data_IF_989919397885
#
_entry.id   IF_989919397885
#
_cell.length_a   1.000
_cell.length_b   1.000
_cell.length_c   1.000
_cell.angle_alpha   90.00
_cell.angle_beta   90.00
_cell.angle_gamma   90.00
#
_symmetry.space_group_name_H-M   'P 1'
#
loop_
_entity.id
_entity.type
_entity.pdbx_description
1 polymer ?
#
# COMPACT_ATOMS: atom_id res chain seq x y z
N UNK A 1 -12.18 -3.93 -2.49
CA UNK A 1 -11.41 -4.26 -1.73
C UNK A 1 -11.95 -5.13 -0.79
N UNK A 2 -11.20 -6.69 -0.54
CA UNK A 2 -12.11 -7.00 1.09
C UNK A 2 -12.69 -8.31 0.29
N UNK A 3 -12.79 -9.26 -0.85
CA UNK A 3 -13.07 -10.49 -1.52
C UNK A 3 -13.07 -11.63 -0.27
N UNK A 4 -13.37 -12.33 -0.37
CA UNK A 4 -13.48 -13.67 0.54
C UNK A 4 -12.18 -14.63 -0.03
N UNK A 5 -11.41 -15.09 1.06
CA UNK A 5 -10.30 -15.59 0.94
C UNK A 5 -11.25 -17.44 0.56
N UNK A 6 -10.82 -17.93 -0.64
CA UNK A 6 -10.91 -19.05 -0.78
C UNK A 6 -10.19 -20.21 -1.28
N UNK A 7 -9.46 -21.43 0.12
CA UNK A 7 -8.62 -22.19 0.20
C UNK A 7 -9.15 -23.34 0.67
N UNK A 8 -8.68 -24.35 -0.13
CA UNK A 8 -8.85 -25.57 0.24
C UNK A 8 -8.47 -25.71 1.65
N UNK A 9 -9.19 -26.66 3.27
CA UNK A 9 -8.90 -26.73 4.34
C UNK A 9 -7.13 -27.68 4.43
N UNK A 10 -7.39 -28.55 3.42
CA UNK A 10 -6.46 -29.25 3.39
C UNK A 10 -4.87 -29.16 2.80
N UNK A 11 -5.04 -27.85 2.08
CA UNK A 11 -3.61 -27.79 1.94
C UNK A 11 -3.77 -26.78 3.17
N UNK A 12 -3.80 -26.27 3.96
CA UNK A 12 -3.79 -25.23 5.23
C UNK A 12 -2.75 -26.18 6.03
N UNK A 13 -3.72 -27.49 6.07
CA UNK A 13 -3.14 -28.24 6.86
C UNK A 13 -2.07 -28.95 6.15
N UNK A 14 -1.60 -29.93 5.45
CA UNK A 14 -0.33 -30.25 4.63
C UNK A 14 0.47 -29.37 4.66
N UNK A 15 0.70 -27.64 3.94
CA UNK A 15 1.20 -27.05 4.16
C UNK A 15 1.64 -25.82 5.65
N UNK A 16 0.67 -26.68 6.54
CA UNK A 16 0.75 -25.16 7.74
C UNK A 16 0.74 -23.98 7.86
N UNK A 17 0.01 -23.74 6.87
CA UNK A 17 -0.30 -22.12 6.26
C UNK A 17 -0.89 -22.02 7.46
N UNK A 18 -0.16 -20.19 7.69
CA UNK A 18 -1.63 -19.58 8.57
C UNK A 18 -1.77 -18.13 7.42
N UNK A 19 -3.26 -17.64 7.76
CA UNK A 19 -3.63 -16.58 7.45
C UNK A 19 -3.78 -15.38 8.45
N UNK A 20 -3.23 -14.43 7.98
CA UNK A 20 -3.20 -13.21 9.31
C UNK A 20 -3.39 -12.02 7.77
N UNK A 21 -4.61 -11.10 8.64
CA UNK A 21 -4.66 -10.24 8.11
C UNK A 21 -4.32 -8.70 8.92
N UNK A 22 -3.71 -8.08 8.43
CA UNK A 22 -3.40 -6.39 8.46
C UNK A 22 -3.83 -5.43 7.75
N UNK A 23 -4.31 -4.41 8.46
CA UNK A 23 -5.16 -3.20 8.11
C UNK A 23 -4.58 -2.18 7.96
N UNK A 24 -3.37 -1.79 9.03
CA UNK A 24 -2.47 -0.85 9.14
C UNK A 24 -1.39 -1.32 10.23
N UNK A 25 -0.33 -0.81 10.13
CA UNK A 25 0.83 -1.02 11.08
C UNK A 25 0.49 -0.36 12.42
N UNK A 26 1.36 -0.94 13.02
CA UNK A 26 1.73 -0.14 14.80
C UNK A 26 2.33 1.39 14.61
N UNK A 27 1.84 1.77 15.96
CA UNK A 27 3.10 3.66 15.54
C UNK A 27 4.66 3.46 16.10
N UNK A 28 4.48 1.97 16.93
CA UNK A 28 6.45 1.53 16.56
C UNK A 28 6.38 1.08 15.28
N UNK A 29 5.89 0.62 14.50
CA UNK A 29 6.04 0.00 12.83
C UNK A 29 6.37 1.17 11.96
N UNK A 30 5.28 1.92 12.52
CA UNK A 30 5.78 3.54 11.48
C UNK A 30 6.91 3.98 11.46
N UNK A 31 7.49 4.53 13.48
CA UNK A 31 8.52 5.20 14.05
C UNK A 31 9.77 4.25 13.03
N UNK A 32 9.93 2.58 13.36
CA UNK A 32 10.72 2.51 12.75
C UNK A 32 10.96 2.82 11.02
N UNK A 33 9.73 2.30 10.39
CA UNK A 33 9.84 3.09 8.97
C UNK A 33 9.80 4.34 8.56
N UNK A 34 9.84 5.55 9.67
CA UNK A 34 10.18 6.53 9.29
C UNK A 34 11.61 6.65 9.31
N UNK A 35 12.27 6.11 9.90
CA UNK A 35 13.55 6.24 10.44
C UNK A 35 14.79 5.48 9.43
N UNK A 36 14.31 4.09 9.03
CA UNK A 36 14.37 3.84 7.32
C UNK A 36 14.42 4.78 6.13
N UNK A 37 13.52 5.27 6.14
CA UNK A 37 13.18 6.05 4.93
C UNK A 37 14.21 7.32 5.08
N UNK A 38 14.59 8.43 6.88
CA UNK A 38 15.40 8.88 6.74
C UNK A 38 16.72 8.65 6.65
N UNK A 39 17.26 7.28 7.03
CA UNK A 39 18.43 6.87 6.41
C UNK A 39 18.67 6.73 4.82
N UNK A 40 17.78 6.83 4.31
CA UNK A 40 17.51 6.47 2.12
C UNK A 40 17.74 5.40 2.38
N UNK A 41 17.31 4.41 2.83
CA UNK A 41 16.87 2.90 2.79
C UNK A 41 15.55 2.36 2.30
N UNK A 42 14.97 3.13 2.42
CA UNK A 42 13.46 3.01 1.46
C UNK A 42 13.34 4.39 0.61
N UNK A 43 13.18 3.83 -0.89
CA UNK A 43 12.36 4.61 -2.23
C UNK A 43 11.27 5.30 -2.18
N UNK A 44 10.79 6.02 -1.89
CA UNK A 44 8.93 5.78 -2.22
C UNK A 44 8.60 6.99 -3.77
N UNK A 45 7.79 5.59 -4.69
CA UNK A 45 7.47 5.71 -5.39
C UNK A 45 6.30 6.95 -5.73
N UNK A 46 6.55 8.03 -5.92
CA UNK A 46 5.30 8.72 -6.16
C UNK A 46 5.01 9.80 -7.06
N UNK A 47 3.78 10.19 -7.55
CA UNK A 47 3.65 10.84 -8.61
C UNK A 47 3.08 11.98 -8.58
N UNK A 48 4.13 13.34 -8.31
CA UNK A 48 3.27 14.47 -7.65
C UNK A 48 2.27 15.27 -8.92
N UNK A 49 1.32 15.64 -8.50
CA UNK A 49 0.06 16.13 -9.47
C UNK A 49 0.15 17.98 -8.58
N UNK A 50 0.02 19.09 -9.67
CA UNK A 50 -0.68 20.15 -8.58
C UNK A 50 -1.95 19.86 -7.96
N UNK A 51 -2.61 21.10 -7.23
CA UNK A 51 -3.66 21.22 -6.50
C UNK A 51 -4.77 21.12 -7.86
N UNK A 52 -4.84 21.71 -8.84
CA UNK A 52 -5.90 22.07 -9.89
C UNK A 52 -5.90 20.74 -10.64
N UNK A 53 -5.17 19.89 -10.82
CA UNK A 53 -5.13 18.72 -11.19
C UNK A 53 -5.93 17.44 -10.75
N UNK A 54 -6.00 17.78 -9.16
CA UNK A 54 -6.85 17.09 -8.51
C UNK A 54 -7.62 15.90 -8.87
N UNK A 55 -8.85 16.47 -10.07
CA UNK A 55 -9.71 15.84 -10.47
C UNK A 55 -8.93 14.37 -11.71
N UNK A 56 -7.56 15.25 -12.17
CA UNK A 56 -6.76 14.00 -13.35
C UNK A 56 -6.03 13.06 -12.31
N UNK A 57 -5.80 13.20 -10.81
CA UNK A 57 -5.16 11.89 -9.62
C UNK A 57 -6.32 11.33 -10.18
N UNK A 58 -7.17 11.67 -9.64
CA UNK A 58 -8.27 10.31 -9.08
C UNK A 58 -8.67 9.72 -10.66
N UNK A 59 -9.34 10.24 -11.72
CA UNK A 59 -8.92 9.52 -13.08
C UNK A 59 -7.96 8.69 -13.16
N UNK A 60 -6.60 9.39 -13.21
CA UNK A 60 -5.43 8.32 -12.97
C UNK A 60 -5.53 7.25 -12.40
N UNK A 61 -5.99 7.39 -11.03
CA UNK A 61 -5.72 6.52 -10.18
C UNK A 61 -7.07 5.35 -10.74
N UNK A 62 -8.42 5.83 -10.66
CA UNK A 62 -9.35 5.13 -11.20
C UNK A 62 -9.11 4.10 -12.18
N UNK A 63 -8.01 4.84 -13.17
CA UNK A 63 -7.34 3.64 -14.57
C UNK A 63 -6.49 2.91 -14.37
N UNK A 64 -5.95 2.82 -12.82
CA UNK A 64 -4.54 2.05 -12.24
C UNK A 64 -3.63 2.17 -13.40
N UNK A 65 -3.19 3.94 -13.58
CA UNK A 65 -2.26 4.29 -14.09
C UNK A 65 -1.18 4.93 -13.07
N UNK A 66 -1.50 4.67 -11.76
CA UNK A 66 -0.28 5.60 -10.72
C UNK A 66 0.18 4.47 -10.19
N UNK A 67 1.58 4.34 -10.49
CA UNK A 67 2.39 3.93 -9.63
C UNK A 67 3.02 4.05 -8.60
N UNK A 68 2.80 3.48 -7.01
CA UNK A 68 3.00 4.04 -5.71
C UNK A 68 2.04 4.39 -5.24
N UNK A 69 2.43 5.75 -5.09
CA UNK A 69 1.27 7.05 -4.58
C UNK A 69 0.88 8.35 -5.42
N UNK A 70 -0.01 8.75 -5.56
CA UNK A 70 -0.20 10.25 -5.89
C UNK A 70 -0.29 11.29 -5.29
N UNK A 71 0.76 12.06 -5.19
CA UNK A 71 0.62 13.33 -3.79
C UNK A 71 0.41 14.81 -4.61
N UNK A 72 -1.18 15.61 -3.59
CA UNK A 72 -1.39 16.42 -4.30
C UNK A 72 -0.16 17.57 -3.55
N UNK A 73 0.60 18.80 -4.52
CA UNK A 73 0.71 19.56 -3.92
C UNK A 73 0.16 20.87 -3.90
N UNK A 74 0.52 21.78 -3.70
CA UNK A 74 -0.31 23.16 -3.40
C UNK A 74 0.73 24.11 -4.73
#
# INVERSE_FOLDING_TARGET
YGEDIQIPTVDMIITERNIIGNLVGTWAELTELMALADRGLVDLETRHYSLSEANQALLDLHHGKIQGRAVLVP
#
